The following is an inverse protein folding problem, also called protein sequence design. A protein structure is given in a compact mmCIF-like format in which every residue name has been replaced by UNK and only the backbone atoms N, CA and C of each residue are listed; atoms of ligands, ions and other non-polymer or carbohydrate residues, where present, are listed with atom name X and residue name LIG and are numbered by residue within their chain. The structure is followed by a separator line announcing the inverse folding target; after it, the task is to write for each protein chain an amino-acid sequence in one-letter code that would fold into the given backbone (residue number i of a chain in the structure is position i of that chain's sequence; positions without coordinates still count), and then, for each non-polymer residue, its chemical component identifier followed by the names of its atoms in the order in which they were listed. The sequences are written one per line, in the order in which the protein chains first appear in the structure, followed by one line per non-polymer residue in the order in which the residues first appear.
data_IF_994989476578
#
_entry.id   IF_994989476578
#
_cell.length_a   1.000
_cell.length_b   1.000
_cell.length_c   1.000
_cell.angle_alpha   90.00
_cell.angle_beta   90.00
_cell.angle_gamma   90.00
#
_symmetry.space_group_name_H-M   'P 1'
#
loop_
_entity.id
_entity.type
_entity.pdbx_description
1 polymer ?
#
# COMPACT_ATOMS: atom_id res chain seq x y z
N UNK A 1 -3.73 29.14 4.50
CA UNK A 1 -3.93 29.02 5.79
C UNK A 1 -4.24 27.33 5.44
N UNK A 2 -5.54 26.29 4.28
CA UNK A 2 -6.02 25.09 4.29
C UNK A 2 -4.79 24.26 3.85
N UNK A 3 -3.82 24.98 2.97
CA UNK A 3 -2.51 24.54 2.16
C UNK A 3 -1.24 24.23 3.32
N UNK A 4 -1.14 25.24 4.19
CA UNK A 4 -0.29 24.79 5.03
C UNK A 4 -0.57 23.28 6.18
N UNK A 5 -2.02 23.42 6.17
CA UNK A 5 -2.26 22.19 7.38
C UNK A 5 -2.22 20.91 6.44
N UNK A 6 -2.47 20.69 5.32
CA UNK A 6 -2.22 19.79 4.53
C UNK A 6 -1.22 19.21 4.59
N UNK A 7 0.26 20.40 4.28
CA UNK A 7 1.25 20.42 4.36
C UNK A 7 1.93 19.88 5.74
N UNK A 8 1.32 20.05 6.93
CA UNK A 8 1.52 20.06 8.11
C UNK A 8 1.13 18.50 8.38
N UNK A 9 0.10 17.92 7.82
CA UNK A 9 -0.85 16.53 8.17
C UNK A 9 -0.13 15.73 7.50
N UNK A 10 0.29 16.19 5.77
CA UNK A 10 1.14 14.91 5.04
C UNK A 10 2.50 14.78 5.70
N UNK A 11 3.49 16.17 6.53
CA UNK A 11 4.94 16.03 7.13
C UNK A 11 4.66 15.14 8.34
N UNK A 12 3.10 15.00 9.00
CA UNK A 12 3.16 14.04 10.83
C UNK A 12 2.73 12.95 9.85
N UNK A 13 2.10 12.71 9.51
CA UNK A 13 1.74 11.32 8.61
C UNK A 13 3.36 10.53 7.97
N UNK A 14 4.12 11.19 7.37
CA UNK A 14 5.49 10.90 7.14
C UNK A 14 6.16 10.44 8.46
N UNK A 15 6.39 11.58 9.68
CA UNK A 15 7.01 11.07 10.53
C UNK A 15 6.81 10.23 11.29
N UNK A 16 5.40 9.59 11.18
CA UNK A 16 4.87 8.71 11.65
C UNK A 16 5.06 7.23 11.43
N UNK A 17 5.02 7.38 9.78
CA UNK A 17 5.24 6.34 8.88
C UNK A 17 7.07 5.82 9.45
N UNK A 18 7.64 6.83 9.31
CA UNK A 18 8.91 7.27 9.42
C UNK A 18 9.52 6.04 11.00
N UNK A 19 8.86 6.50 12.19
CA UNK A 19 9.00 6.13 13.02
C UNK A 19 8.94 4.37 13.27
N UNK A 20 7.33 4.36 13.06
CA UNK A 20 6.90 2.72 13.22
C UNK A 20 7.49 1.86 11.72
N UNK A 21 7.76 2.46 10.88
CA UNK A 21 9.48 1.78 10.33
C UNK A 21 10.67 1.58 10.59
N UNK A 22 11.18 2.76 11.34
CA UNK A 22 12.57 2.78 11.67
C UNK A 22 12.49 1.38 13.14
N UNK A 23 11.66 1.39 13.73
CA UNK A 23 11.33 0.02 14.90
C UNK A 23 11.27 -0.93 14.37
N UNK A 24 11.28 -1.49 12.70
CA UNK A 24 11.21 -2.81 12.50
C UNK A 24 12.43 -2.96 11.24
N UNK A 25 13.72 -2.83 11.67
CA UNK A 25 14.87 -3.22 10.75
C UNK A 25 14.87 -4.56 10.32
N UNK A 26 14.07 -5.41 10.30
CA UNK A 26 14.76 -6.90 9.69
C UNK A 26 13.41 -7.23 8.48
N UNK A 27 11.92 -6.42 8.95
CA UNK A 27 11.63 -6.73 7.80
C UNK A 27 10.15 -5.12 7.82
N UNK A 28 10.17 -4.52 6.73
CA UNK A 28 9.87 -3.15 6.68
C UNK A 28 8.25 -3.31 6.79
N UNK A 29 7.64 -4.73 6.79
CA UNK A 29 6.04 -4.97 6.48
C UNK A 29 5.71 -6.08 8.46
N UNK A 30 4.85 -5.86 8.81
CA UNK A 30 4.33 -6.60 9.51
C UNK A 30 3.70 -8.12 8.66
N UNK A 31 3.40 -8.92 9.28
CA UNK A 31 3.06 -10.16 8.19
C UNK A 31 1.78 -10.05 7.82
N UNK A 32 0.40 -9.24 8.21
CA UNK A 32 -0.47 -8.59 7.75
C UNK A 32 -0.47 -8.08 6.01
N UNK A 33 0.57 -7.29 6.32
CA UNK A 33 0.84 -6.63 5.08
C UNK A 33 1.56 -7.40 4.00
N UNK A 34 2.65 -8.45 4.69
CA UNK A 34 3.09 -9.00 3.86
C UNK A 34 1.76 -10.25 3.28
N UNK A 35 1.18 -10.42 3.97
CA UNK A 35 -0.08 -11.17 2.90
C UNK A 35 -0.51 -10.60 2.28
N UNK A 36 -0.84 -9.24 2.48
CA UNK A 36 -1.79 -8.20 1.29
C UNK A 36 -0.81 -8.15 0.29
N UNK A 37 0.30 -8.08 0.06
CA UNK A 37 1.57 -8.09 -0.92
C UNK A 37 1.39 -9.20 -1.75
N UNK A 38 1.21 -10.02 -1.10
CA UNK A 38 0.96 -11.58 -2.05
C UNK A 38 0.11 -11.62 -2.91
N UNK A 39 -1.20 -10.93 -2.70
CA UNK A 39 -2.23 -11.04 -2.84
C UNK A 39 -2.66 -9.72 -4.00
N UNK A 40 -1.66 -9.08 -3.71
CA UNK A 40 -1.38 -7.80 -4.77
C UNK A 40 -0.82 -8.07 -6.42
N UNK A 41 -0.76 -7.14 -7.20
CA UNK A 41 -0.18 -7.05 -8.39
C UNK A 41 1.56 -6.77 -8.44
N UNK A 42 1.77 -6.53 -6.85
CA UNK A 42 3.30 -5.64 -6.78
C UNK A 42 4.01 -6.65 -5.94
N UNK A 43 5.47 -7.11 -6.04
CA UNK A 43 6.06 -7.63 -5.11
C UNK A 43 7.09 -6.74 -4.11
N UNK A 44 7.43 -7.31 -3.14
CA UNK A 44 7.93 -6.96 -1.73
C UNK A 44 8.55 -5.56 -1.97
N UNK A 45 9.33 -5.67 -2.85
CA UNK A 45 10.73 -5.20 -3.65
C UNK A 45 9.89 -4.18 -4.54
N UNK A 46 8.94 -4.06 -5.21
CA UNK A 46 8.44 -2.81 -5.96
C UNK A 46 7.64 -2.05 -5.20
N UNK A 47 7.18 -2.48 -4.04
CA UNK A 47 6.46 -1.80 -3.25
C UNK A 47 7.49 -0.86 -2.31
N UNK A 48 8.57 -1.46 -1.65
CA UNK A 48 9.65 -0.85 -0.86
C UNK A 48 10.54 0.34 -1.97
N UNK A 49 10.23 0.08 -3.08
CA UNK A 49 11.05 1.25 -4.14
C UNK A 49 10.05 2.41 -4.69
N UNK A 50 8.52 2.10 -4.59
CA UNK A 50 8.17 3.41 -4.51
C UNK A 50 7.62 3.79 -3.35
N UNK A 51 7.31 3.20 -2.22
CA UNK A 51 7.69 3.98 -0.94
C UNK A 51 9.03 4.86 -0.75
N UNK A 52 10.23 4.54 -1.31
CA UNK A 52 11.57 5.38 -1.01
C UNK A 52 11.38 6.13 -2.12
N UNK A 53 11.22 5.83 -3.64
CA UNK A 53 11.10 7.13 -4.01
C UNK A 53 10.01 8.31 -3.91
N UNK A 54 9.22 7.69 -3.43
CA UNK A 54 7.76 9.06 -2.75
C UNK A 54 8.01 9.61 -1.24
N UNK A 55 9.58 9.20 -0.73
CA UNK A 55 9.94 9.72 0.55
C UNK A 55 9.06 9.38 1.57
N UNK A 56 8.02 8.12 1.37
CA UNK A 56 7.88 7.62 2.56
C UNK A 56 8.35 7.07 3.39
N UNK A 57 9.73 6.28 2.92
CA UNK A 57 10.26 5.33 3.81
C UNK A 57 11.52 5.56 3.19
N UNK A 58 12.69 5.40 4.08
CA UNK A 58 14.46 5.23 3.49
C UNK A 58 14.84 3.80 3.57
N UNK A 59 15.03 3.55 2.42
CA UNK A 59 15.54 2.09 2.70
C UNK A 59 16.86 2.36 1.73
N UNK A 60 17.88 1.82 2.41
CA UNK A 60 19.10 1.37 1.30
C UNK A 60 19.36 0.17 0.63
N UNK A 61 19.10 0.01 -0.60
CA UNK A 61 19.47 -1.18 -1.79
C UNK A 61 20.30 -2.04 -1.63
N UNK A 62 21.31 -1.67 -0.52
CA UNK A 62 22.47 -2.80 -1.63
C UNK A 62 22.91 -2.91 -2.86
N UNK A 63 22.74 -2.29 -4.06
CA UNK A 63 22.58 -2.13 -5.08
C UNK A 63 23.20 -0.86 -5.91
N UNK A 64 23.58 -1.28 -7.37
CA UNK A 64 23.97 0.00 -8.11
C UNK A 64 23.34 1.12 -8.40
N UNK A 65 23.54 2.21 -8.79
CA UNK A 65 22.38 3.47 -8.61
C UNK A 65 21.74 3.40 -10.28
N UNK A 66 22.36 2.92 -11.39
CA UNK A 66 21.86 2.03 -12.28
C UNK A 66 20.84 0.99 -12.39
N UNK A 67 20.86 0.06 -11.29
CA UNK A 67 19.83 -1.10 -10.97
C UNK A 67 18.82 -0.23 -10.14
N UNK A 68 18.52 0.40 -9.59
CA UNK A 68 18.01 0.93 -8.88
C UNK A 68 17.01 1.94 -9.47
N UNK A 69 17.58 2.42 -10.36
CA UNK A 69 16.56 3.42 -11.47
C UNK A 69 16.02 2.89 -12.45
N UNK A 70 16.28 1.62 -12.85
CA UNK A 70 15.44 0.36 -13.92
C UNK A 70 14.54 -0.21 -12.74
N UNK A 71 14.87 -0.44 -11.90
CA UNK A 71 13.53 -0.84 -10.49
C UNK A 71 12.58 0.32 -10.36
N UNK A 72 13.32 1.41 -10.46
CA UNK A 72 12.25 2.91 -10.21
C UNK A 72 11.42 3.08 -11.61
N UNK A 73 12.06 2.63 -12.87
CA UNK A 73 11.13 3.15 -13.82
C UNK A 73 10.28 1.20 -14.16
N UNK A 74 10.31 0.45 -13.89
CA UNK A 74 9.26 -0.73 -13.56
C UNK A 74 8.31 -0.79 -12.78
N UNK A 75 8.58 -0.14 -11.72
CA UNK A 75 7.47 -0.29 -10.98
C UNK A 75 6.45 0.85 -11.05
N UNK A 76 7.08 1.85 -11.28
CA UNK A 76 6.63 3.28 -11.97
C UNK A 76 5.25 2.93 -13.19
N UNK A 77 5.90 1.81 -14.24
CA UNK A 77 5.24 1.80 -15.20
C UNK A 77 3.80 0.94 -14.89
N UNK A 78 4.02 -0.01 -13.86
CA UNK A 78 3.32 -1.01 -13.31
C UNK A 78 2.08 0.04 -12.38
N UNK A 79 2.91 0.82 -12.00
CA UNK A 79 1.36 1.81 -11.51
C UNK A 79 0.62 2.59 -11.87
N UNK A 80 1.43 3.22 -13.16
CA UNK A 80 0.51 3.41 -14.53
C UNK A 80 -0.51 2.97 -15.45
N UNK A 81 -0.23 1.29 -15.19
CA UNK A 81 -0.94 0.22 -15.49
C UNK A 81 -2.14 0.17 -14.92
N UNK A 82 -1.26 0.08 -13.54
CA UNK A 82 -2.85 -0.03 -12.38
C UNK A 82 -4.03 0.97 -12.31
N UNK A 83 -3.14 2.51 -12.29
CA UNK A 83 -4.31 3.52 -12.98
C UNK A 83 -4.70 3.87 -14.03
N UNK A 84 -4.33 3.23 -14.91
CA UNK A 84 -5.49 3.06 -15.91
C UNK A 84 -6.16 2.00 -16.17
N UNK A 85 -5.88 1.09 -15.60
CA UNK A 85 -7.10 -0.36 -15.63
C UNK A 85 -8.03 -0.08 -14.43
N UNK A 86 -8.04 0.61 -13.51
CA UNK A 86 -8.97 1.72 -12.74
C UNK A 86 -9.95 2.58 -13.48
N UNK A 87 -9.05 3.40 -14.36
CA UNK A 87 -10.00 4.29 -15.02
C UNK A 87 -10.89 3.62 -15.91
N UNK A 88 -10.24 2.26 -16.36
CA UNK A 88 -10.91 1.52 -17.46
C UNK A 88 -12.48 0.91 -17.25
N UNK A 89 -11.87 0.37 -15.84
CA UNK A 89 -12.80 -0.47 -15.21
C UNK A 89 -13.71 0.43 -14.52
N UNK A 90 -13.73 1.40 -14.15
CA UNK A 90 -14.47 2.46 -13.78
C UNK A 90 -15.33 3.08 -14.60
N UNK A 91 -15.00 3.38 -15.79
CA UNK A 91 -15.25 3.82 -16.98
C UNK A 91 -16.24 2.77 -17.72
N UNK A 92 -15.94 1.57 -17.74
CA UNK A 92 -16.51 0.88 -18.42
C UNK A 92 -18.17 -0.02 -17.05
N UNK A 93 -17.88 0.74 -16.06
CA UNK A 93 -19.02 -0.25 -15.31
C UNK A 93 -18.86 -1.45 -14.71
N UNK A 94 -17.54 -2.00 -14.10
CA UNK A 94 -16.87 -2.97 -13.86
C UNK A 94 -17.05 -2.90 -12.22
N UNK A 95 -16.34 -1.59 -12.00
CA UNK A 95 -16.25 -0.80 -10.34
C UNK A 95 -17.13 0.18 -10.36
N UNK A 96 -17.94 -0.08 -9.31
CA UNK A 96 -18.87 0.64 -9.17
C UNK A 96 -18.52 2.01 -7.94
N UNK A 97 -19.27 2.82 -7.78
CA UNK A 97 -19.07 4.05 -6.70
C UNK A 97 -18.99 3.09 -5.41
N UNK A 98 -19.66 2.65 -5.18
CA UNK A 98 -19.90 1.94 -4.05
C UNK A 98 -18.70 0.48 -3.41
N UNK A 99 -18.14 0.64 -4.99
CA UNK A 99 -17.15 -0.49 -4.63
C UNK A 99 -16.16 0.04 -4.03
N UNK A 100 -15.82 1.30 -4.97
CA UNK A 100 -14.86 2.46 -3.98
C UNK A 100 -14.86 3.20 -2.53
N UNK A 101 -15.99 3.06 -2.25
CA UNK A 101 -16.23 3.42 -0.83
C UNK A 101 -15.76 1.73 0.21
N UNK A 102 -16.25 0.73 -0.53
CA UNK A 102 -15.47 -0.51 0.29
C UNK A 102 -13.64 -0.50 0.17
N UNK A 103 -13.27 -0.33 -0.98
CA UNK A 103 -12.33 -0.33 -0.97
C UNK A 103 -11.31 0.70 0.12
N UNK A 104 -12.08 2.08 -0.17
CA UNK A 104 -11.52 3.04 0.90
C UNK A 104 -11.79 2.91 2.26
N UNK A 105 -12.57 2.41 2.54
CA UNK A 105 -12.88 1.74 4.56
C UNK A 105 -11.83 0.43 4.32
N UNK A 106 -11.70 -0.42 4.19
CA UNK A 106 -10.66 -1.17 3.53
C UNK A 106 -9.01 -0.75 3.76
N UNK A 107 -8.83 0.21 2.88
CA UNK A 107 -7.50 1.22 2.70
C UNK A 107 -7.34 1.55 4.63
N UNK A 108 -8.31 2.27 4.91
CA UNK A 108 -8.11 2.85 6.40
C UNK A 108 -7.68 1.96 7.60
N UNK A 109 -8.17 0.54 7.42
CA UNK A 109 -7.56 -0.73 7.79
C UNK A 109 -6.65 -0.51 8.44
N UNK A 110 -5.56 -0.75 6.82
CA UNK A 110 -4.53 -1.04 7.02
C UNK A 110 -3.61 0.18 7.95
N UNK A 111 -3.74 1.32 7.77
CA UNK A 111 -2.87 2.13 8.22
C UNK A 111 -3.16 2.14 9.93
N UNK A 112 -4.31 1.36 10.50
CA UNK A 112 -4.53 1.08 11.97
C UNK A 112 -3.76 -0.13 11.83
N UNK A 113 -3.39 -1.27 11.27
CA UNK A 113 -3.04 -2.33 11.11
C UNK A 113 -1.55 -2.30 11.35
N UNK A 114 -0.96 -1.56 10.60
CA UNK A 114 0.29 -0.89 10.85
C UNK A 114 0.59 -0.52 12.12
N UNK A 115 -0.06 0.06 12.94
CA UNK A 115 0.26 0.77 14.67
C UNK A 115 0.34 -0.29 15.22
N UNK A 116 -0.29 -1.17 15.30
CA UNK A 116 -1.30 -2.19 16.21
C UNK A 116 -0.40 -3.00 16.63
N UNK A 117 0.33 -4.15 17.34
CA UNK A 117 0.87 -5.56 17.58
C UNK A 117 -0.59 -6.54 17.49
N UNK A 118 -1.28 -7.26 16.68
CA UNK A 118 -2.16 -7.77 16.02
C UNK A 118 -1.78 -9.50 16.88
N UNK A 119 -2.38 -10.38 17.56
CA UNK A 119 -2.21 -11.31 17.57
C UNK A 119 -2.89 -12.52 16.53
N UNK A 120 -1.81 -13.34 16.08
CA UNK A 120 -1.85 -14.37 14.91
C UNK A 120 -3.01 -14.77 14.30
N UNK A 121 -4.08 -14.88 15.56
CA UNK A 121 -5.84 -15.70 14.94
C UNK A 121 -6.10 -14.00 14.63
N UNK A 122 -5.89 -12.95 15.01
CA UNK A 122 -6.73 -12.10 14.44
C UNK A 122 -6.47 -11.56 13.06
N UNK A 123 -4.99 -11.74 12.90
CA UNK A 123 -4.35 -11.42 11.58
C UNK A 123 -5.37 -12.51 10.07
N UNK A 124 -5.35 -13.54 10.54
CA UNK A 124 -5.88 -14.87 9.59
C UNK A 124 -7.74 -13.84 9.23
N UNK A 125 -8.09 -13.54 10.68
CA UNK A 125 -9.46 -13.47 10.53
C UNK A 125 -9.43 -11.58 9.75
N UNK A 126 -8.33 -11.05 10.23
CA UNK A 126 -8.58 -9.80 9.02
C UNK A 126 -8.63 -10.05 7.42
N UNK A 127 -7.40 -10.72 7.44
CA UNK A 127 -7.40 -11.10 5.94
C UNK A 127 -8.38 -11.96 5.13
N UNK A 128 -9.54 -12.84 5.67
CA UNK A 128 -10.58 -13.73 5.54
C UNK A 128 -11.30 -12.49 5.30
N UNK A 129 -11.86 -11.54 6.30
CA UNK A 129 -12.62 -10.33 6.07
C UNK A 129 -12.45 -9.68 4.82
N UNK A 130 -11.20 -9.29 4.54
CA UNK A 130 -10.62 -8.40 3.50
C UNK A 130 -11.04 -9.50 2.20
N UNK A 131 -10.58 -10.68 2.19
CA UNK A 131 -10.81 -11.72 0.42
C UNK A 131 -12.30 -11.71 0.27
N UNK A 132 -12.96 -11.92 1.54
CA UNK A 132 -14.67 -12.23 1.38
C UNK A 132 -15.34 -10.58 0.41
N UNK A 133 -14.87 -9.25 1.47
CA UNK A 133 -15.30 -8.39 0.93
C UNK A 133 -14.69 -8.31 -0.65
N UNK A 134 -13.41 -8.27 -1.10
CA UNK A 134 -13.10 -7.89 -2.73
C UNK A 134 -13.60 -9.16 -3.51
N UNK A 135 -13.68 -10.35 -2.79
CA UNK A 135 -14.68 -11.11 -3.70
C UNK A 135 -16.01 -10.93 -4.47
N UNK A 136 -16.89 -10.26 -2.63
CA UNK A 136 -18.06 -10.08 -3.03
C UNK A 136 -17.89 -8.47 -4.13
N UNK A 137 -17.20 -8.12 -4.30
CA UNK A 137 -17.12 -6.53 -5.00
C UNK A 137 -16.80 -7.26 -6.57
N UNK A 138 -15.64 -8.08 -6.66
CA UNK A 138 -15.69 -8.86 -8.13
C UNK A 138 -16.68 -9.37 -8.57
N UNK A 139 -17.68 -10.01 -7.96
CA UNK A 139 -18.63 -11.14 -8.17
C UNK A 139 -19.11 -12.07 -9.61
N UNK A 140 -17.75 -12.38 -9.91
CA UNK A 140 -17.28 -13.71 -10.63
C UNK A 140 -17.31 -14.83 -9.72
#
# INVERSE_FOLDING_TARGET
MVVLNVLKFNCYINIQICIAMAEFEQSNFNNIIHQIIKKSLFTKRQIEIILNHKNLVETEFGISKGAYFRQVSQSRNKLIGLYYSIILFRGLGVILPDDIDVISRLSEQISVIQDSDIFPEREEQIIDVMDKAIRQIVGM
#
